data_IF_696997298184
#
_entry.id   IF_696997298184
#
_cell.length_a   1.000
_cell.length_b   1.000
_cell.length_c   1.000
_cell.angle_alpha   90.00
_cell.angle_beta   90.00
_cell.angle_gamma   90.00
#
_symmetry.space_group_name_H-M   'P 1'
#
loop_
_entity.id
_entity.type
_entity.pdbx_description
1 polymer ?
#
# COMPACT_ATOMS: atom_id res chain seq x y z
N UNK A 1 9.28 -4.26 -3.42
CA UNK A 1 9.00 -2.66 -3.89
C UNK A 1 8.50 -1.87 -2.56
N UNK A 2 8.45 -0.50 -3.12
CA UNK A 2 7.63 0.54 -1.96
C UNK A 2 6.46 0.55 -2.54
N UNK A 3 5.37 0.29 -1.69
CA UNK A 3 4.36 1.11 -1.70
C UNK A 3 3.81 1.72 -0.89
N UNK A 4 3.35 3.33 -1.43
CA UNK A 4 2.55 4.37 -0.75
C UNK A 4 0.86 4.69 -0.64
N UNK A 5 0.83 4.57 0.77
CA UNK A 5 -0.84 4.70 0.47
C UNK A 5 -0.88 6.37 1.12
N UNK A 6 -2.73 6.52 0.75
CA UNK A 6 -2.84 7.90 1.18
C UNK A 6 -3.54 8.32 2.79
N UNK A 7 -4.35 9.23 2.75
CA UNK A 7 -5.21 9.07 4.05
C UNK A 7 -6.45 8.34 4.01
N UNK A 8 -6.11 8.00 5.20
CA UNK A 8 -7.83 7.08 5.73
C UNK A 8 -8.81 7.85 5.24
N UNK A 9 -9.56 6.47 4.44
CA UNK A 9 -10.98 7.20 3.79
C UNK A 9 -11.58 8.29 2.74
N UNK A 10 -9.44 8.88 2.45
CA UNK A 10 -10.18 9.82 1.24
C UNK A 10 -9.93 9.36 -0.03
N UNK A 11 -10.53 9.49 -0.95
CA UNK A 11 -10.17 9.08 -2.56
C UNK A 11 -9.34 9.88 -3.40
N UNK A 12 -8.53 9.14 -3.72
CA UNK A 12 -7.59 9.89 -4.92
C UNK A 12 -8.22 9.55 -6.00
N UNK A 13 -8.21 10.46 -7.30
CA UNK A 13 -8.35 10.17 -8.72
C UNK A 13 -7.30 11.10 -9.19
N UNK A 14 -6.18 10.88 -9.95
CA UNK A 14 -5.15 11.70 -10.84
C UNK A 14 -4.46 12.60 -9.86
N UNK A 15 -4.28 12.76 -8.56
CA UNK A 15 -3.11 13.48 -7.60
C UNK A 15 -1.69 13.67 -8.33
N UNK A 16 -1.88 14.94 -8.06
CA UNK A 16 -0.74 15.56 -8.38
C UNK A 16 0.14 15.36 -7.75
N UNK A 17 1.80 15.46 -7.88
CA UNK A 17 3.06 15.29 -7.33
C UNK A 17 2.95 15.99 -5.95
N UNK A 18 2.68 17.20 -6.02
CA UNK A 18 2.92 18.24 -4.70
C UNK A 18 1.53 17.34 -4.52
N UNK A 19 0.59 17.20 -4.17
CA UNK A 19 -0.68 16.83 -3.63
C UNK A 19 -0.31 15.61 -2.27
N UNK A 20 0.30 14.68 -3.01
CA UNK A 20 0.67 13.48 -2.44
C UNK A 20 1.97 13.55 -1.56
N UNK A 21 3.09 14.79 -1.71
CA UNK A 21 3.88 14.64 -1.08
C UNK A 21 3.94 15.86 -0.45
N UNK A 22 2.82 16.80 -0.16
CA UNK A 22 2.48 18.08 1.00
C UNK A 22 1.93 16.97 2.40
N UNK A 23 2.77 17.18 2.98
CA UNK A 23 2.22 16.76 4.70
C UNK A 23 0.89 16.84 5.12
N UNK A 24 0.53 15.90 5.56
CA UNK A 24 -1.21 15.95 5.82
C UNK A 24 -2.08 15.69 4.74
N UNK A 25 -1.63 15.85 3.29
CA UNK A 25 -2.80 15.94 2.18
C UNK A 25 -2.36 14.45 1.15
N UNK A 26 -1.08 14.02 1.20
CA UNK A 26 -1.07 12.56 0.21
C UNK A 26 -0.93 11.82 1.42
N UNK A 27 0.64 11.54 0.70
CA UNK A 27 0.87 10.06 1.49
C UNK A 27 1.16 10.07 3.25
N UNK A 28 0.55 9.25 3.85
CA UNK A 28 0.35 8.59 5.09
C UNK A 28 1.03 7.85 5.62
N UNK A 29 0.62 6.28 4.43
CA UNK A 29 1.84 4.85 4.92
C UNK A 29 2.93 5.41 3.97
N UNK A 30 3.74 4.18 3.87
CA UNK A 30 4.75 3.60 3.35
C UNK A 30 5.02 2.23 3.56
N UNK A 31 4.92 1.66 2.50
CA UNK A 31 5.11 -0.03 3.04
C UNK A 31 6.26 -0.56 2.26
N UNK A 32 6.77 -1.71 2.23
CA UNK A 32 7.55 -2.50 1.48
C UNK A 32 6.64 -3.52 1.34
N UNK A 33 6.85 -3.88 -0.20
CA UNK A 33 6.35 -5.20 -0.18
C UNK A 33 7.17 -6.34 -0.63
N UNK A 34 7.01 -7.79 0.46
CA UNK A 34 8.07 -8.46 0.70
C UNK A 34 7.79 -9.81 -0.32
N UNK A 35 6.46 -10.18 -0.57
CA UNK A 35 6.03 -11.05 -1.52
C UNK A 35 4.86 -11.10 -2.03
N UNK A 36 4.36 -11.42 -3.02
CA UNK A 36 3.60 -11.36 -3.90
C UNK A 36 2.72 -12.36 -4.53
N UNK A 37 1.30 -12.70 -4.40
CA UNK A 37 0.61 -13.57 -5.09
C UNK A 37 0.15 -13.15 -6.42
N UNK A 38 -0.10 -14.23 -7.12
CA UNK A 38 -0.52 -13.81 -9.00
C UNK A 38 -1.71 -15.23 -8.78
N UNK A 39 -2.73 -14.97 -9.83
CA UNK A 39 -3.25 -15.97 -10.20
C UNK A 39 -2.54 -16.60 -11.27
N UNK A 40 -3.66 -17.65 -11.99
CA UNK A 40 -3.40 -18.66 -13.34
C UNK A 40 -2.82 -17.43 -14.18
N UNK A 41 -3.63 -16.44 -14.66
CA UNK A 41 -3.36 -15.57 -15.99
C UNK A 41 -1.81 -14.75 -15.25
N UNK A 42 -1.56 -14.65 -14.68
CA UNK A 42 0.08 -13.97 -13.75
C UNK A 42 -0.53 -12.61 -13.16
N UNK A 43 -1.86 -12.03 -13.10
CA UNK A 43 -2.15 -10.86 -12.47
C UNK A 43 -2.47 -11.18 -10.77
N UNK A 44 -1.73 -10.07 -10.65
CA UNK A 44 -1.37 -9.25 -8.86
C UNK A 44 -3.22 -10.05 -8.34
N UNK A 45 -2.84 -10.51 -7.18
CA UNK A 45 -4.07 -10.89 -6.98
C UNK A 45 -4.22 -10.42 -5.27
N UNK A 46 -3.26 -10.73 -4.73
CA UNK A 46 -2.57 -10.13 -3.00
C UNK A 46 -1.05 -9.99 -3.04
N UNK A 47 -0.74 -9.41 -2.22
CA UNK A 47 0.55 -9.01 -1.55
C UNK A 47 1.13 -9.07 -0.07
N UNK A 48 2.27 -9.87 0.91
CA UNK A 48 2.42 -9.44 1.81
C UNK A 48 3.45 -8.36 1.95
N UNK A 49 2.58 -7.04 2.73
CA UNK A 49 3.56 -6.09 3.55
C UNK A 49 4.56 -6.26 4.76
N UNK A 50 5.62 -5.61 4.58
CA UNK A 50 6.86 -5.66 5.99
C UNK A 50 6.25 -4.06 6.31
N UNK A 51 6.05 -4.12 7.95
CA UNK A 51 5.95 -3.03 8.42
C UNK A 51 7.81 -3.03 9.55
N UNK A 52 8.03 -1.92 9.43
CA UNK A 52 9.63 -1.69 10.07
C UNK A 52 9.10 -1.33 11.60
N UNK A 53 10.12 -1.97 12.40
CA UNK A 53 10.41 -1.74 13.75
C UNK A 53 9.88 0.05 13.97
N UNK A 54 9.16 0.15 14.94
CA UNK A 54 8.72 1.59 15.39
C UNK A 54 8.64 1.89 16.84
N UNK A 55 8.41 2.98 17.61
CA UNK A 55 8.84 3.50 18.97
C UNK A 55 7.79 2.33 19.36
N UNK A 56 8.01 1.26 20.26
CA UNK A 56 7.03 0.20 21.11
C UNK A 56 6.10 -0.89 19.90
N UNK A 57 6.51 -0.92 19.20
CA UNK A 57 5.95 -1.78 18.52
C UNK A 57 6.84 -2.58 17.41
N UNK A 58 7.00 -3.85 17.56
CA UNK A 58 8.32 -4.65 16.88
C UNK A 58 7.75 -4.72 15.05
N UNK A 59 8.66 -5.25 14.57
CA UNK A 59 8.27 -5.58 13.22
C UNK A 59 7.65 -6.77 13.04
N UNK A 60 6.91 -6.44 11.74
CA UNK A 60 5.59 -7.89 11.57
C UNK A 60 5.31 -7.81 10.42
N UNK A 61 4.75 -8.57 9.75
CA UNK A 61 3.93 -8.54 8.28
C UNK A 61 2.85 -8.96 8.23
N UNK A 62 1.84 -7.98 7.15
CA UNK A 62 0.78 -8.48 7.52
C UNK A 62 0.32 -8.93 5.62
N UNK A 63 -0.35 -10.14 5.96
CA UNK A 63 -0.80 -10.72 4.68
C UNK A 63 -2.19 -9.99 4.16
N UNK A 64 -2.37 -10.78 2.48
CA UNK A 64 -3.20 -10.62 2.20
C UNK A 64 -3.94 -9.19 1.99
N UNK A 65 -3.07 -8.04 1.26
CA UNK A 65 -3.74 -7.27 0.75
C UNK A 65 -3.92 -7.21 -0.64
N UNK A 66 -5.56 -7.47 -0.55
CA UNK A 66 -6.39 -8.29 -2.09
C UNK A 66 -6.57 -7.10 -2.71
N UNK A 67 -6.61 -7.71 -4.09
CA UNK A 67 -7.09 -6.98 -5.66
C UNK A 67 -8.65 -6.48 -5.14
N UNK A 68 -9.35 -7.22 -4.43
CA UNK A 68 -10.44 -7.71 -4.35
C UNK A 68 -11.19 -7.84 -2.85
N UNK A 69 -10.87 -6.71 -2.09
CA UNK A 69 -10.91 -6.94 -0.70
C UNK A 69 -12.16 -7.72 -0.40
N UNK A 70 -12.23 -8.41 0.86
CA UNK A 70 -13.65 -9.03 1.82
C UNK A 70 -14.72 -8.14 2.22
N UNK A 71 -14.04 -6.67 1.93
CA UNK A 71 -14.85 -5.75 2.92
C UNK A 71 -14.80 -4.74 1.40
N UNK A 72 -15.83 -4.47 1.14
CA UNK A 72 -16.34 -3.48 0.04
C UNK A 72 -16.01 -1.89 0.51
N UNK A 73 -15.66 -1.61 1.73
CA UNK A 73 -15.43 -0.33 2.01
C UNK A 73 -13.95 -0.10 2.03
N UNK A 74 -13.34 -1.19 1.69
CA UNK A 74 -11.68 -1.38 1.70
C UNK A 74 -11.46 -0.90 0.24
N UNK A 75 -10.20 -0.01 0.14
CA UNK A 75 -9.89 -0.05 -1.58
C UNK A 75 -9.14 -1.03 -1.68
N UNK A 76 -9.10 -1.85 -2.92
CA UNK A 76 -8.06 -2.76 -3.85
C UNK A 76 -6.78 -2.23 -3.31
N UNK A 77 -5.87 -3.22 -2.61
CA UNK A 77 -4.70 -3.15 -2.96
C UNK A 77 -4.45 -2.04 -1.46
N UNK A 78 -5.26 -1.45 -0.81
CA UNK A 78 -5.10 -0.67 0.14
C UNK A 78 -4.58 -1.38 1.64
N UNK A 79 -4.29 0.01 2.27
CA UNK A 79 -3.72 -0.29 3.71
C UNK A 79 -4.73 -0.14 4.76
N UNK A 80 -5.20 -1.01 4.92
CA UNK A 80 -7.03 -0.83 5.78
C UNK A 80 -8.07 0.40 4.64
N UNK A 81 -8.58 1.39 5.39
CA UNK A 81 -8.82 2.65 4.83
C UNK A 81 -7.62 2.98 3.34
N UNK A 82 -6.63 3.29 3.57
CA UNK A 82 -5.70 3.75 2.82
C UNK A 82 -5.56 3.76 1.78
N UNK A 83 -5.79 4.46 0.38
CA UNK A 83 -5.89 4.36 -0.96
C UNK A 83 -4.24 3.58 -1.14
N UNK A 84 -3.83 2.42 -2.00
CA UNK A 84 -3.20 3.10 -2.66
C UNK A 84 -2.88 3.86 -4.01
N UNK A 85 -2.04 4.71 -3.71
CA UNK A 85 -1.70 6.05 -4.45
C UNK A 85 -0.37 5.90 -5.24
N UNK A 86 1.13 5.37 -4.97
CA UNK A 86 1.94 5.25 -5.71
C UNK A 86 2.82 3.75 -5.28
N UNK A 87 3.84 3.65 -6.57
CA UNK A 87 4.55 2.84 -6.38
C UNK A 87 5.77 2.95 -6.98
N UNK A 88 6.87 2.59 -6.02
CA UNK A 88 8.04 2.35 -6.56
C UNK A 88 9.43 0.92 -6.10
N UNK A 89 10.20 0.72 -7.16
CA UNK A 89 11.16 -0.15 -7.84
C UNK A 89 12.20 0.08 -6.49
N UNK A 90 12.41 -1.15 -5.86
CA UNK A 90 13.63 -1.06 -5.45
C UNK A 90 14.59 -2.02 -6.15
N UNK A 91 15.40 -0.88 -7.18
CA UNK A 91 16.98 -1.64 -7.95
C UNK A 91 17.72 -1.17 -6.71
N UNK A 92 18.21 -2.84 -6.57
CA UNK A 92 19.64 -3.44 -5.70
C UNK A 92 20.71 -3.58 -6.91
N UNK A 93 21.22 -2.90 -7.55
CA UNK A 93 22.12 -2.53 -8.47
C UNK A 93 23.54 -3.94 -7.62
#
# INVERSE_FOLDING_TARGET
AIMFFGQVGKKYSRPSIEQLTTYGQGIMHIGTVIDVEKDEQGQVVAYTMFHARGRGKPASHTRHYLQRPNNSSLPAFGNWRQQWVALAYIDTK
#
